data_IF_257705946348
#
_entry.id   IF_257705946348
#
_cell.length_a   1.000
_cell.length_b   1.000
_cell.length_c   1.000
_cell.angle_alpha   90.00
_cell.angle_beta   90.00
_cell.angle_gamma   90.00
#
_symmetry.space_group_name_H-M   'P 1'
#
loop_
_entity.id
_entity.type
_entity.pdbx_description
1 polymer ?
#
# COMPACT_ATOMS: atom_id res chain seq x y z
N UNK A 1 10.82 1.69 1.62
CA UNK A 1 9.68 1.53 1.73
C UNK A 1 8.44 1.98 0.03
N UNK A 2 8.51 2.98 0.77
CA UNK A 2 7.72 4.13 -0.50
C UNK A 2 8.26 4.04 -1.81
N UNK A 3 9.37 3.85 -2.06
CA UNK A 3 9.69 2.77 -3.81
C UNK A 3 8.93 1.98 -4.17
N UNK A 4 8.98 1.16 -3.10
CA UNK A 4 8.13 -0.33 -3.64
C UNK A 4 6.84 0.32 -4.15
N UNK A 5 6.14 0.80 -2.99
CA UNK A 5 5.05 1.15 -2.78
C UNK A 5 4.77 2.30 -4.51
N UNK A 6 5.27 2.97 -4.42
CA UNK A 6 5.64 3.59 -6.19
C UNK A 6 5.59 2.72 -7.15
N UNK A 7 6.63 1.57 -7.23
CA UNK A 7 6.69 0.48 -8.52
C UNK A 7 5.36 -0.02 -8.58
N UNK A 8 4.84 -0.94 -7.13
CA UNK A 8 3.66 -1.51 -7.40
C UNK A 8 2.29 -0.43 -7.68
N UNK A 9 2.57 1.18 -7.90
CA UNK A 9 1.21 1.60 -8.13
C UNK A 9 1.61 2.02 -9.62
N UNK A 10 3.26 2.15 -10.00
CA UNK A 10 3.38 2.44 -11.73
C UNK A 10 2.68 0.99 -12.48
N UNK A 11 2.84 -0.14 -11.79
CA UNK A 11 2.46 -1.54 -12.65
C UNK A 11 0.88 -1.62 -12.22
N UNK A 12 0.32 -1.05 -11.37
CA UNK A 12 -0.93 -1.09 -11.30
C UNK A 12 -1.84 -0.14 -12.10
N UNK A 13 -1.17 0.96 -12.38
CA UNK A 13 -1.85 2.41 -12.91
C UNK A 13 -1.28 2.05 -14.65
N UNK A 14 -0.57 1.05 -14.74
CA UNK A 14 0.63 1.12 -16.50
C UNK A 14 -0.83 0.34 -17.45
N UNK A 15 -0.86 -0.94 -16.76
CA UNK A 15 -2.42 -1.64 -18.27
C UNK A 15 -3.44 -1.12 -18.55
N UNK A 16 -3.61 -0.34 -19.37
CA UNK A 16 -5.26 0.17 -19.90
C UNK A 16 -6.34 -0.69 -19.14
N UNK A 17 -7.37 -0.22 -19.18
CA UNK A 17 -8.41 -1.12 -18.36
C UNK A 17 -9.20 -2.27 -19.01
N UNK A 18 -9.08 -2.30 -20.89
CA UNK A 18 -8.69 -2.93 -21.59
C UNK A 18 -7.76 -4.50 -21.90
N UNK A 19 -6.79 -4.10 -21.22
CA UNK A 19 -5.46 -5.26 -21.10
C UNK A 19 -5.80 -5.73 -19.94
N UNK A 20 -6.16 -5.38 -18.80
CA UNK A 20 -6.57 -6.08 -17.43
C UNK A 20 -6.27 -7.69 -17.72
N UNK A 21 -6.06 -8.16 -17.12
CA UNK A 21 -6.06 -9.92 -17.10
C UNK A 21 -7.58 -10.56 -16.95
N UNK A 22 -8.06 -11.12 -17.17
CA UNK A 22 -9.39 -11.14 -16.87
C UNK A 22 -9.33 -12.54 -15.89
N UNK A 23 -10.14 -12.69 -14.94
CA UNK A 23 -9.69 -13.81 -14.18
C UNK A 23 -10.38 -15.01 -14.92
N UNK A 24 -9.16 -16.37 -14.53
CA UNK A 24 -9.48 -17.70 -14.99
C UNK A 24 -10.75 -18.09 -14.91
N UNK A 25 -11.11 -18.51 -16.16
CA UNK A 25 -12.99 -19.18 -16.05
C UNK A 25 -12.72 -20.01 -14.95
N UNK A 26 -12.03 -20.82 -14.60
CA UNK A 26 -11.90 -21.67 -13.40
C UNK A 26 -12.64 -21.51 -12.04
N UNK A 27 -12.02 -19.55 -11.35
CA UNK A 27 -12.02 -19.34 -10.31
C UNK A 27 -13.17 -18.13 -10.67
N UNK A 28 -13.70 -17.71 -11.61
CA UNK A 28 -14.66 -16.09 -11.63
C UNK A 28 -14.43 -14.85 -11.06
N UNK A 29 -15.37 -14.31 -11.25
CA UNK A 29 -15.16 -12.82 -10.46
C UNK A 29 -15.40 -13.11 -8.92
N UNK A 30 -15.92 -13.74 -8.65
CA UNK A 30 -16.73 -14.22 -7.00
C UNK A 30 -15.40 -14.95 -6.34
N UNK A 31 -14.54 -15.57 -7.12
CA UNK A 31 -13.41 -16.09 -6.76
C UNK A 31 -12.25 -15.61 -6.90
N UNK A 32 -12.22 -15.13 -7.44
CA UNK A 32 -10.62 -13.36 -7.76
C UNK A 32 -11.03 -12.81 -6.73
N UNK A 33 -12.18 -12.23 -6.07
CA UNK A 33 -11.97 -11.53 -5.12
C UNK A 33 -11.90 -12.22 -3.74
N UNK A 34 -12.51 -13.81 -3.11
CA UNK A 34 -12.03 -14.43 -2.52
C UNK A 34 -10.50 -14.15 -1.95
N UNK A 35 -9.79 -14.96 -3.16
CA UNK A 35 -8.56 -15.49 -3.08
C UNK A 35 -8.01 -13.72 -2.90
N UNK A 36 -8.23 -12.32 -3.76
CA UNK A 36 -7.39 -11.66 -3.06
C UNK A 36 -7.61 -11.28 -1.57
N UNK A 37 -8.35 -11.08 -1.39
CA UNK A 37 -8.70 -10.98 0.32
C UNK A 37 -8.55 -12.28 1.44
N UNK A 38 -8.37 -12.91 0.96
CA UNK A 38 -7.79 -14.06 1.82
C UNK A 38 -6.30 -14.46 1.15
N UNK A 39 -6.02 -13.87 0.42
CA UNK A 39 -4.20 -13.48 0.21
C UNK A 39 -3.74 -12.35 1.04
N UNK A 40 -4.49 -11.60 1.36
CA UNK A 40 -3.84 -9.99 2.06
C UNK A 40 -3.98 -10.38 3.87
N UNK A 41 -4.93 -11.33 3.67
CA UNK A 41 -5.33 -11.83 5.27
C UNK A 41 -4.01 -12.85 5.47
N UNK A 42 -4.02 -13.71 4.58
CA UNK A 42 -2.68 -14.25 4.92
C UNK A 42 -1.55 -14.23 5.12
N UNK A 43 -1.13 -13.15 3.99
CA UNK A 43 0.03 -12.42 4.61
C UNK A 43 -0.14 -11.80 6.11
N UNK A 44 -1.44 -11.08 6.59
CA UNK A 44 -1.14 -10.56 7.36
C UNK A 44 -0.72 -11.35 8.81
N UNK A 45 -1.45 -12.76 8.75
CA UNK A 45 -1.39 -13.69 9.35
C UNK A 45 -0.07 -14.19 9.45
N UNK A 46 0.53 -14.44 8.65
CA UNK A 46 1.81 -14.53 8.92
C UNK A 46 2.67 -13.86 9.66
N UNK A 47 2.61 -12.37 9.38
CA UNK A 47 3.62 -11.23 10.12
C UNK A 47 3.09 -10.95 11.54
N UNK A 48 1.85 -11.61 12.07
CA UNK A 48 1.08 -11.63 13.33
C UNK A 48 1.89 -12.73 13.97
N UNK A 49 2.21 -13.70 12.87
CA UNK A 49 2.53 -14.87 13.93
C UNK A 49 4.44 -14.78 14.24
N UNK A 50 4.97 -14.25 13.46
CA UNK A 50 6.36 -13.69 13.15
C UNK A 50 6.23 -12.84 14.45
N UNK A 51 5.55 -11.98 14.73
CA UNK A 51 5.37 -10.29 15.53
C UNK A 51 5.53 -11.09 16.60
N UNK A 52 4.35 -12.17 17.28
CA UNK A 52 4.27 -12.71 18.37
C UNK A 52 5.07 -13.56 18.88
N UNK A 53 6.18 -14.49 18.04
CA UNK A 53 7.08 -14.98 18.49
C UNK A 53 8.06 -14.21 19.19
N UNK A 54 8.65 -13.49 18.09
CA UNK A 54 9.60 -12.22 18.72
C UNK A 54 8.84 -11.49 20.23
N UNK A 55 7.94 -11.24 20.11
CA UNK A 55 7.35 -10.81 21.42
C UNK A 55 7.48 -11.73 22.81
N UNK A 56 7.16 -13.05 22.06
CA UNK A 56 7.81 -13.95 23.53
C UNK A 56 8.85 -14.32 23.84
N UNK A 57 9.92 -13.90 22.81
CA UNK A 57 11.73 -14.24 23.02
C UNK A 57 12.01 -12.78 23.89
N UNK A 58 11.63 -11.84 23.55
CA UNK A 58 11.68 -10.51 24.24
C UNK A 58 11.22 -10.44 25.45
N UNK A 59 10.06 -11.31 25.74
CA UNK A 59 9.44 -11.26 26.64
C UNK A 59 10.52 -12.51 28.11
N UNK A 60 11.00 -13.45 27.24
CA UNK A 60 11.65 -14.58 28.32
C UNK A 60 13.23 -13.46 28.65
N UNK A 61 13.32 -13.09 27.36
CA UNK A 61 15.03 -12.47 27.98
C UNK A 61 15.26 -10.70 27.04
N UNK A 62 15.20 -10.02 28.11
CA UNK A 62 15.01 -8.43 27.57
C UNK A 62 16.67 -8.45 27.41
N UNK A 63 17.75 -9.22 27.53
CA UNK A 63 18.51 -9.18 26.86
C UNK A 63 19.24 -9.03 25.36
N UNK A 64 17.92 -10.30 24.51
CA UNK A 64 18.54 -9.98 23.47
C UNK A 64 17.76 -9.06 22.36
N UNK A 65 17.62 -7.87 23.03
CA UNK A 65 16.64 -6.96 22.41
C UNK A 65 17.16 -6.44 21.08
N UNK A 66 18.99 -5.93 20.94
CA UNK A 66 19.52 -6.36 19.38
C UNK A 66 19.22 -7.19 18.75
N UNK A 67 18.87 -8.08 18.83
CA UNK A 67 19.08 -9.60 17.81
C UNK A 67 17.21 -9.70 17.18
N UNK A 68 16.73 -9.24 18.56
CA UNK A 68 14.96 -9.05 18.20
C UNK A 68 14.44 -8.03 17.22
N UNK A 69 15.42 -7.03 17.41
CA UNK A 69 15.27 -5.68 16.62
C UNK A 69 15.98 -5.99 14.93
N UNK A 70 16.87 -6.79 14.93
CA UNK A 70 17.13 -6.83 13.72
C UNK A 70 16.46 -7.92 13.06
N UNK A 71 15.92 -9.07 13.60
CA UNK A 71 15.03 -9.62 13.00
C UNK A 71 13.22 -8.73 12.70
N UNK A 72 13.40 -8.21 13.40
CA UNK A 72 11.92 -7.29 13.21
C UNK A 72 11.75 -6.42 11.87
N UNK A 73 12.95 -5.94 12.00
CA UNK A 73 13.53 -5.40 10.93
C UNK A 73 13.60 -5.66 9.82
N UNK A 74 13.95 -7.38 9.43
CA UNK A 74 13.66 -8.36 8.56
C UNK A 74 12.61 -8.74 8.03
N UNK A 75 11.81 -9.12 9.48
CA UNK A 75 10.44 -9.30 8.93
C UNK A 75 9.34 -8.45 8.98
N UNK A 76 9.66 -7.48 9.07
CA UNK A 76 8.97 -5.72 8.72
C UNK A 76 9.03 -5.94 7.44
N UNK A 77 10.69 -5.87 6.84
CA UNK A 77 10.88 -5.31 5.15
C UNK A 77 9.81 -7.14 4.41
N UNK A 78 10.59 -8.44 5.01
CA UNK A 78 9.82 -9.41 4.68
C UNK A 78 8.26 -9.58 3.91
N UNK A 79 7.72 -8.95 5.07
CA UNK A 79 6.05 -8.47 4.96
C UNK A 79 5.94 -8.28 3.93
N UNK A 80 6.29 -6.80 4.28
CA UNK A 80 5.96 -5.75 2.53
C UNK A 80 6.49 -6.14 1.27
N UNK A 81 7.64 -6.97 1.29
CA UNK A 81 7.88 -8.09 0.13
C UNK A 81 6.58 -8.96 -0.38
N UNK A 82 6.26 -9.67 0.59
CA UNK A 82 5.18 -10.61 0.56
C UNK A 82 4.07 -10.18 -0.11
N UNK A 83 3.60 -9.16 0.76
CA UNK A 83 2.37 -8.43 0.68
C UNK A 83 2.07 -7.82 -0.99
N UNK A 84 3.94 -7.51 -1.37
CA UNK A 84 3.87 -6.95 -2.67
C UNK A 84 4.19 -8.16 -3.96
N UNK A 85 4.14 -9.41 -3.60
CA UNK A 85 4.45 -10.70 -4.30
C UNK A 85 2.72 -11.44 -4.85
N UNK A 86 1.90 -10.95 -3.57
CA UNK A 86 0.87 -11.76 -3.40
C UNK A 86 -0.69 -10.24 -3.99
N UNK A 87 0.02 -9.14 -4.11
CA UNK A 87 -0.93 -8.65 -4.60
C UNK A 87 -0.42 -8.55 -6.34
N UNK A 88 0.54 -8.55 -6.70
CA UNK A 88 1.05 -8.61 -7.89
C UNK A 88 0.86 -9.97 -8.43
N UNK A 89 0.59 -11.07 -7.70
CA UNK A 89 -0.48 -12.44 -8.07
C UNK A 89 -1.95 -12.50 -8.41
N UNK A 90 -2.35 -11.43 -7.95
CA UNK A 90 -3.61 -11.12 -7.46
C UNK A 90 -4.01 -10.17 -9.01
N UNK A 91 -3.20 -9.32 -9.31
CA UNK A 91 -3.48 -8.24 -10.75
C UNK A 91 -3.17 -8.98 -11.37
N UNK A 92 -2.03 -10.06 -11.74
CA UNK A 92 -2.04 -10.43 -12.88
C UNK A 92 -2.14 -11.68 -13.11
N UNK A 93 -2.37 -12.60 -12.34
CA UNK A 93 -2.86 -14.02 -12.49
C UNK A 93 -4.02 -13.96 -11.69
N UNK A 94 -4.92 -13.88 -11.19
CA UNK A 94 -6.13 -13.71 -10.83
C UNK A 94 -7.36 -12.91 -10.91
N UNK A 95 -6.53 -11.77 -11.96
CA UNK A 95 -7.63 -10.88 -12.98
C UNK A 95 -8.56 -9.35 -11.71
N UNK A 96 -7.49 -9.68 -10.58
CA UNK A 96 -8.63 -8.54 -9.79
C UNK A 96 -8.67 -6.98 -9.80
N UNK A 97 -7.92 -6.73 -11.00
CA UNK A 97 -7.58 -5.63 -11.57
C UNK A 97 -9.08 -5.22 -12.84
N UNK A 98 -9.04 -6.60 -13.18
CA UNK A 98 -10.64 -6.26 -14.14
C UNK A 98 -11.72 -6.17 -12.73
N UNK A 99 -11.52 -6.82 -12.16
CA UNK A 99 -13.19 -7.31 -11.35
C UNK A 99 -13.18 -5.99 -10.43
N UNK A 100 -12.27 -5.14 -10.02
CA UNK A 100 -12.65 -4.19 -9.17
C UNK A 100 -12.70 -3.24 -9.92
N UNK A 101 -12.93 -3.10 -11.56
CA UNK A 101 -12.87 -1.89 -12.31
C UNK A 101 -14.10 -1.93 -12.99
N UNK A 102 -15.01 -3.62 -13.63
CA UNK A 102 -16.06 -3.73 -14.35
C UNK A 102 -17.21 -2.83 -13.62
N UNK A 103 -17.43 -3.39 -13.07
CA UNK A 103 -18.84 -2.58 -12.05
C UNK A 103 -18.64 -0.72 -11.93
N UNK A 104 -17.56 -0.65 -11.26
CA UNK A 104 -17.33 0.90 -11.51
C UNK A 104 -17.28 1.59 -12.84
N UNK A 105 -16.64 1.37 -13.47
CA UNK A 105 -16.55 1.44 -15.36
C UNK A 105 -17.69 1.66 -16.06
N UNK A 106 -18.59 0.56 -15.66
CA UNK A 106 -20.02 0.82 -16.25
C UNK A 106 -20.76 2.59 -15.97
N UNK A 107 -20.76 2.84 -14.66
CA UNK A 107 -21.61 3.51 -14.12
C UNK A 107 -20.71 5.19 -13.77
N UNK A 108 -19.19 4.67 -13.42
CA UNK A 108 -18.15 5.99 -13.31
C UNK A 108 -17.77 6.40 -14.84
N UNK A 109 -17.70 7.98 -14.82
CA UNK A 109 -16.31 8.71 -15.77
C UNK A 109 -15.16 8.51 -16.09
N UNK A 110 -14.68 7.86 -16.51
CA UNK A 110 -13.34 7.21 -16.80
C UNK A 110 -11.82 8.31 -16.13
N UNK A 111 -12.59 9.40 -16.29
CA UNK A 111 -11.42 10.42 -15.91
C UNK A 111 -11.59 10.93 -14.14
N UNK A 112 -12.03 9.71 -13.43
CA UNK A 112 -12.15 9.65 -12.11
C UNK A 112 -10.73 8.61 -11.69
N UNK A 113 -10.55 8.89 -10.50
CA UNK A 113 -9.14 7.78 -9.99
C UNK A 113 -10.01 7.04 -8.95
N UNK A 114 -11.11 6.89 -9.13
CA UNK A 114 -11.52 6.24 -7.84
C UNK A 114 -11.49 4.55 -8.13
N UNK A 115 -10.75 4.53 -9.49
CA UNK A 115 -11.15 3.05 -9.76
C UNK A 115 -9.66 2.39 -9.21
N UNK A 116 -8.62 3.43 -10.02
CA UNK A 116 -7.43 2.81 -9.43
C UNK A 116 -6.95 2.84 -7.76
N UNK A 117 -7.77 3.46 -7.11
CA UNK A 117 -7.84 3.47 -5.60
C UNK A 117 -8.69 2.19 -5.17
N UNK A 118 -9.77 1.77 -5.83
CA UNK A 118 -10.09 0.87 -5.33
C UNK A 118 -9.61 -0.17 -5.69
N UNK A 119 -9.07 -0.24 -6.73
CA UNK A 119 -7.82 -1.70 -7.07
C UNK A 119 -6.74 -1.89 -6.22
N UNK A 120 -6.30 -0.44 -5.29
CA UNK A 120 -5.16 -0.67 -4.81
C UNK A 120 -5.74 -1.03 -3.30
N UNK A 121 -7.38 -0.71 -3.03
CA UNK A 121 -7.60 -1.14 -1.67
C UNK A 121 -7.20 -2.54 -1.00
N UNK A 122 -7.68 -3.83 -1.45
CA UNK A 122 -6.57 -4.85 -0.93
C UNK A 122 -5.00 -4.35 -0.39
N UNK A 123 -4.53 -4.44 -1.56
CA UNK A 123 -3.25 -3.97 -0.86
C UNK A 123 -2.83 -2.85 0.05
N UNK A 124 -3.59 -1.74 0.10
CA UNK A 124 -3.88 -0.67 1.40
C UNK A 124 -4.03 -1.14 2.37
N UNK A 125 -5.29 -2.03 2.78
CA UNK A 125 -5.60 -2.59 3.78
C UNK A 125 -4.99 -3.69 4.67
N UNK A 126 -3.98 -4.34 3.77
CA UNK A 126 -3.35 -5.58 4.68
C UNK A 126 -1.70 -4.80 4.72
N UNK A 127 -1.55 -3.86 4.21
CA UNK A 127 -0.81 -3.18 4.83
C UNK A 127 -0.69 -2.16 6.21
N UNK A 128 -2.42 -1.24 5.80
CA UNK A 128 -2.53 -0.84 7.23
C UNK A 128 -2.77 -1.75 8.52
N UNK A 129 -3.66 -3.07 8.23
CA UNK A 129 -3.63 -4.31 8.90
C UNK A 129 -1.94 -4.87 9.45
N UNK A 130 -0.73 -4.44 8.56
CA UNK A 130 0.99 -5.19 8.66
C UNK A 130 0.61 -3.94 10.41
N UNK A 131 0.73 -2.44 9.87
CA UNK A 131 1.21 -1.57 11.09
C UNK A 131 0.11 -2.45 12.22
N UNK A 132 -0.86 -1.66 12.14
CA UNK A 132 -1.57 -2.37 13.43
C UNK A 132 -1.30 -3.66 14.31
N UNK A 133 -0.38 -4.56 14.04
CA UNK A 133 -0.27 -6.04 14.02
C UNK A 133 1.51 -5.75 14.86
N UNK A 134 2.26 -4.64 14.06
CA UNK A 134 3.48 -4.60 14.32
C UNK A 134 3.84 -3.44 15.01
N UNK A 135 2.58 -2.49 15.35
CA UNK A 135 2.60 -1.73 16.92
C UNK A 135 2.56 -2.11 17.67
N UNK A 136 1.82 -4.01 18.54
CA UNK A 136 2.52 -4.60 19.26
C UNK A 136 3.54 -4.33 19.82
N UNK A 137 4.51 -5.13 18.46
CA UNK A 137 5.85 -5.32 18.65
C UNK A 137 6.41 -4.40 18.79
N UNK A 138 6.34 -3.09 18.63
CA UNK A 138 7.22 -1.92 18.70
C UNK A 138 6.83 -0.90 20.55
N UNK A 139 5.76 -1.34 20.57
CA UNK A 139 5.04 -1.22 22.20
C UNK A 139 5.89 -1.91 22.94
N UNK A 140 6.12 -3.86 22.73
CA UNK A 140 7.10 -4.11 23.71
C UNK A 140 8.42 -3.76 23.61
N UNK A 141 9.06 -3.28 22.52
CA UNK A 141 10.62 -3.19 22.50
C UNK A 141 10.27 -1.77 23.25
N UNK A 142 10.07 -0.59 22.86
CA UNK A 142 9.75 0.49 24.23
C UNK A 142 9.74 0.13 25.43
N UNK A 143 8.83 -0.78 26.03
CA UNK A 143 8.64 -0.91 27.32
C UNK A 143 9.77 -1.70 27.93
N UNK A 144 10.59 -2.29 26.97
CA UNK A 144 12.03 -2.83 27.36
C UNK A 144 13.10 -1.91 27.41
N UNK A 145 13.29 -0.72 27.18
CA UNK A 145 13.86 0.04 27.34
C UNK A 145 14.04 0.43 28.97
N UNK A 146 15.13 1.05 29.14
CA UNK A 146 15.66 1.15 30.86
C UNK A 146 14.94 2.56 31.23
N UNK A 147 15.00 2.22 32.91
CA UNK A 147 13.93 3.17 33.56
C UNK A 147 13.95 4.79 32.88
N UNK A 148 15.48 5.36 32.54
CA UNK A 148 15.15 6.56 32.53
C UNK A 148 14.92 6.96 30.64
N UNK A 149 14.59 6.06 29.59
CA UNK A 149 13.87 6.12 28.49
C UNK A 149 12.94 6.24 28.32
N UNK A 150 12.01 5.18 29.75
CA UNK A 150 10.79 5.19 30.35
C UNK A 150 9.72 6.37 30.51
N UNK A 151 9.93 7.41 30.81
CA UNK A 151 9.55 8.77 30.94
C UNK A 151 8.58 9.21 30.39
N UNK A 152 8.59 8.91 28.81
CA UNK A 152 7.49 9.52 27.63
C UNK A 152 6.58 7.94 27.66
N UNK A 153 5.14 8.50 27.78
CA UNK A 153 3.98 7.46 27.56
C UNK A 153 4.46 6.88 25.76
N UNK A 154 4.56 5.42 24.88
CA UNK A 154 4.08 5.36 24.19
C UNK A 154 2.80 5.50 23.72
N UNK A 155 2.91 6.28 21.81
CA UNK A 155 1.57 6.77 21.42
C UNK A 155 0.67 5.34 21.32
N UNK A 156 -0.65 5.45 21.13
CA UNK A 156 -1.86 4.85 21.57
C UNK A 156 -1.71 4.49 19.66
N UNK A 157 -2.46 3.05 19.57
CA UNK A 157 -2.63 2.32 18.23
C UNK A 157 -3.11 2.82 17.39
N UNK A 158 -4.23 3.78 17.96
CA UNK A 158 -4.99 4.53 16.53
C UNK A 158 -3.89 5.90 16.01
N UNK A 159 -2.83 6.36 17.11
CA UNK A 159 -2.16 7.73 16.70
C UNK A 159 -1.17 7.07 15.96
N UNK A 160 -0.54 6.18 16.12
CA UNK A 160 0.26 5.10 15.26
C UNK A 160 0.11 4.88 13.92
N UNK A 161 -1.03 4.74 13.89
CA UNK A 161 -1.34 4.19 12.19
C UNK A 161 -1.94 5.04 11.81
N UNK A 162 -2.50 6.45 12.10
CA UNK A 162 -2.90 7.45 11.87
C UNK A 162 -1.55 7.99 11.56
N UNK A 163 -0.58 8.62 12.26
CA UNK A 163 0.67 8.80 11.64
C UNK A 163 1.65 8.24 10.49
N UNK A 164 1.30 6.76 10.33
CA UNK A 164 1.92 6.36 9.23
C UNK A 164 0.77 6.09 8.33
N UNK A 165 -0.32 6.31 8.05
CA UNK A 165 -1.32 6.64 7.30
C UNK A 165 -0.86 7.98 6.83
N UNK A 166 -0.54 8.96 7.50
CA UNK A 166 -0.75 10.22 6.95
C UNK A 166 0.72 10.51 6.42
N UNK A 167 1.70 9.79 7.18
CA UNK A 167 3.29 9.76 6.38
C UNK A 167 3.09 8.92 4.92
N UNK A 168 3.09 8.07 5.55
CA UNK A 168 2.42 7.14 3.76
C UNK A 168 1.78 7.27 2.47
N UNK A 169 0.68 8.37 3.06
CA UNK A 169 -0.03 8.42 2.21
C UNK A 169 0.46 10.03 1.50
N UNK A 170 1.03 10.79 2.53
CA UNK A 170 1.86 11.82 2.06
C UNK A 170 2.66 11.68 0.68
N UNK A 171 3.72 10.90 0.77
CA UNK A 171 4.53 9.78 0.20
C UNK A 171 4.29 8.87 -1.32
N UNK A 172 3.34 8.26 -1.17
CA UNK A 172 2.12 7.67 -2.24
C UNK A 172 1.33 8.10 -2.61
N UNK A 173 0.65 9.40 -2.33
CA UNK A 173 -0.54 10.26 -2.95
C UNK A 173 -0.14 11.06 -3.76
N UNK A 174 0.87 12.15 -3.76
CA UNK A 174 1.99 12.43 -4.34
C UNK A 174 1.96 11.66 -6.20
N UNK A 175 2.92 10.92 -6.25
CA UNK A 175 3.21 10.59 -7.33
C UNK A 175 1.84 9.22 -7.95
N UNK A 176 1.19 9.36 -6.79
CA UNK A 176 -0.37 8.09 -7.65
C UNK A 176 -1.15 9.51 -8.61
N UNK A 177 -1.82 10.62 -7.97
CA UNK A 177 -2.20 11.61 -8.24
C UNK A 177 -1.47 12.15 -9.56
N UNK A 178 -0.33 12.22 -9.67
CA UNK A 178 0.41 12.52 -10.35
C UNK A 178 0.77 11.64 -11.64
N UNK A 179 0.93 9.94 -11.56
CA UNK A 179 0.69 9.23 -12.63
C UNK A 179 -0.80 9.32 -13.02
N UNK A 180 -2.23 9.10 -12.71
CA UNK A 180 -3.60 9.23 -12.33
C UNK A 180 -3.26 10.55 -13.28
N UNK A 181 -2.69 12.38 -13.15
CA UNK A 181 -2.78 13.02 -14.06
C UNK A 181 -2.44 12.75 -15.41
N UNK A 182 -1.00 12.43 -15.33
CA UNK A 182 -0.41 11.96 -16.72
C UNK A 182 -1.16 10.84 -17.43
N UNK A 183 -1.79 9.74 -16.93
CA UNK A 183 -2.43 9.01 -17.91
C UNK A 183 -3.75 9.93 -18.38
N UNK A 184 -4.54 10.28 -17.21
CA UNK A 184 -5.99 10.53 -17.76
C UNK A 184 -6.04 12.17 -18.44
N UNK A 185 -4.71 13.24 -18.28
CA UNK A 185 -5.03 14.54 -18.97
C UNK A 185 -5.24 14.40 -20.85
N UNK A 186 -4.03 13.04 -21.37
CA UNK A 186 -4.47 13.13 -22.52
C UNK A 186 -5.84 12.68 -23.10
N UNK A 187 -6.29 12.25 -22.15
CA UNK A 187 -7.65 11.27 -22.65
C UNK A 187 -8.80 12.53 -22.55
N UNK A 188 -8.70 13.75 -21.77
CA UNK A 188 -9.46 14.77 -21.32
C UNK A 188 -9.01 16.16 -22.84
N UNK A 189 -8.06 16.06 -23.35
CA UNK A 189 -7.93 17.21 -24.50
C UNK A 189 -8.10 16.27 -25.71
N UNK A 190 -8.74 17.20 -26.64
CA UNK A 190 -9.03 16.78 -27.78
C UNK A 190 -7.69 16.37 -28.81
N UNK A 191 -7.66 15.54 -29.69
CA UNK A 191 -6.96 15.04 -30.81
C UNK A 191 -6.15 16.23 -31.54
N UNK A 192 -5.20 16.21 -31.47
CA UNK A 192 -4.72 17.54 -32.30
C UNK A 192 -3.54 18.50 -30.95
N UNK A 193 -3.61 17.88 -29.86
CA UNK A 193 -3.30 19.31 -29.08
C UNK A 193 -2.05 18.67 -28.27
N UNK A 194 -0.56 17.67 -29.25
CA UNK A 194 0.72 17.23 -28.44
C UNK A 194 1.52 18.54 -27.08
N UNK A 195 1.06 19.79 -27.97
CA UNK A 195 1.84 20.87 -27.23
C UNK A 195 1.06 21.54 -25.75
N UNK A 196 -0.12 20.80 -25.62
CA UNK A 196 -0.82 20.66 -24.09
C UNK A 196 -0.47 19.62 -23.06
N UNK A 197 -0.71 18.39 -24.25
CA UNK A 197 0.23 17.41 -23.48
C UNK A 197 1.32 17.46 -22.99
N UNK A 198 2.41 17.69 -23.59
CA UNK A 198 3.83 18.07 -22.82
C UNK A 198 3.67 19.17 -21.82
N UNK A 199 2.88 20.33 -21.75
CA UNK A 199 2.53 21.16 -21.16
C UNK A 199 2.10 20.54 -19.34
N UNK A 200 0.94 19.50 -19.76
CA UNK A 200 0.74 19.25 -18.76
C UNK A 200 1.69 17.71 -17.81
N UNK A 201 2.42 17.20 -18.71
CA UNK A 201 3.11 16.40 -18.50
C UNK A 201 4.40 16.75 -17.35
N UNK A 202 4.90 18.20 -17.23
CA UNK A 202 5.69 19.04 -16.87
C UNK A 202 5.01 19.37 -15.76
N UNK A 203 3.74 20.42 -16.14
CA UNK A 203 2.83 21.13 -14.77
C UNK A 203 2.37 20.33 -13.51
N UNK A 204 1.72 19.20 -14.25
CA UNK A 204 1.64 17.81 -13.04
C UNK A 204 2.53 17.54 -11.99
N UNK A 205 4.08 17.44 -12.24
CA UNK A 205 4.68 17.35 -11.02
C UNK A 205 4.66 18.74 -10.26
N UNK A 206 4.67 19.61 -10.73
CA UNK A 206 5.37 20.85 -10.32
C UNK A 206 3.89 21.25 -9.39
N UNK A 207 2.36 20.96 -9.68
CA UNK A 207 1.00 21.28 -8.92
C UNK A 207 1.78 20.15 -8.01
N UNK A 208 1.65 18.95 -7.85
CA UNK A 208 1.76 17.77 -7.05
C UNK A 208 3.21 18.43 -5.73
N UNK A 209 4.41 18.77 -6.44
CA UNK A 209 5.08 19.41 -5.19
C UNK A 209 5.24 20.62 -4.96
N UNK A 210 4.74 21.32 -5.51
CA UNK A 210 3.75 22.49 -4.44
C UNK A 210 2.54 22.45 -3.14
N UNK A 211 1.93 20.64 -3.25
CA UNK A 211 0.56 21.02 -2.76
C UNK A 211 1.40 20.18 -1.36
N UNK A 212 2.44 19.70 -1.79
CA UNK A 212 3.48 18.72 -1.02
C UNK A 212 3.57 18.94 0.71
N UNK A 213 4.26 20.15 0.85
CA UNK A 213 4.04 21.17 2.20
C UNK A 213 2.71 21.25 3.11
N UNK A 214 1.37 20.96 2.13
CA UNK A 214 0.43 20.94 3.21
C UNK A 214 -0.14 19.69 3.46
N UNK A 215 -0.01 18.55 2.83
CA UNK A 215 -0.23 17.17 3.55
C UNK A 215 0.99 16.99 4.37
N UNK A 216 2.32 17.37 4.23
CA UNK A 216 3.33 16.55 5.33
C UNK A 216 2.83 17.33 6.74
#
# INVERSE_FOLDING_TARGET
MPFLLLLLLTLACLPDPQDRTHPPDWLGDRGSMVVTWASMIAVAAIAWGASWRLRRKLAANPSCREEVLRRYASARFCNVILLFIAFGLDLFAFGWGYVASEPLAKEMPAWLPVIEVLILAPFLAGLILSWAIFYEMERALHASNGPEEDARPFWTRRTYVWFHIRQNAAIVFVPVLLLIMVKNVPRLLPEGSERWQEIAAVLAPVGVLAVMPWIL
#
